data_IF_103966170961
#
_entry.id   IF_103966170961
#
_cell.length_a   1.000
_cell.length_b   1.000
_cell.length_c   1.000
_cell.angle_alpha   90.00
_cell.angle_beta   90.00
_cell.angle_gamma   90.00
#
_symmetry.space_group_name_H-M   'P 1'
#
loop_
_entity.id
_entity.type
_entity.pdbx_description
1 polymer ?
#
# COMPACT_ATOMS: atom_id res chain seq x y z
N UNK A 1 1.62 0.11 21.86
CA UNK A 1 1.54 -1.00 21.07
C UNK A 1 1.30 -1.78 22.39
N UNK A 2 0.87 -3.33 22.51
CA UNK A 2 0.79 -4.33 23.15
C UNK A 2 1.88 -4.85 23.72
N UNK A 3 1.35 -5.24 24.72
CA UNK A 3 2.58 -6.22 25.90
C UNK A 3 2.90 -7.54 24.78
N UNK A 4 4.07 -7.83 24.23
CA UNK A 4 4.42 -9.09 23.57
C UNK A 4 4.52 -8.34 22.55
N UNK A 5 4.07 -7.31 21.79
CA UNK A 5 4.01 -7.20 20.27
C UNK A 5 5.09 -6.14 20.09
N UNK A 6 5.80 -6.25 18.64
CA UNK A 6 7.26 -5.23 18.61
C UNK A 6 6.83 -4.54 17.36
N UNK A 7 7.30 -3.49 17.07
CA UNK A 7 6.91 -2.45 15.97
C UNK A 7 7.39 -3.32 14.88
N UNK A 8 6.91 -2.89 13.75
CA UNK A 8 7.18 -3.99 12.47
C UNK A 8 6.71 -3.39 11.59
N UNK A 9 5.65 -1.82 11.62
CA UNK A 9 5.79 -1.39 10.10
C UNK A 9 4.82 0.04 10.79
N UNK A 10 4.73 1.10 9.44
CA UNK A 10 3.56 2.08 9.69
C UNK A 10 3.23 3.28 8.82
N UNK A 11 2.07 3.39 8.70
CA UNK A 11 1.55 4.18 7.31
C UNK A 11 1.28 5.72 7.81
N UNK A 12 2.54 6.45 7.63
CA UNK A 12 2.75 8.27 7.76
C UNK A 12 1.26 9.18 7.75
N UNK A 13 0.58 8.16 6.98
CA UNK A 13 -0.45 9.09 6.33
C UNK A 13 -1.91 8.41 5.92
N UNK A 14 -1.95 7.20 6.12
CA UNK A 14 -3.18 6.32 6.08
C UNK A 14 -2.89 5.49 4.50
N UNK A 15 -3.90 4.63 4.20
CA UNK A 15 -4.15 4.18 3.57
C UNK A 15 -3.43 4.43 2.16
N UNK A 16 -3.50 5.55 1.96
CA UNK A 16 -2.83 6.37 0.51
C UNK A 16 -1.06 6.40 0.64
N UNK A 17 -0.71 6.60 1.90
CA UNK A 17 0.68 6.07 2.15
C UNK A 17 1.62 5.79 1.54
N UNK A 18 0.84 4.39 1.37
CA UNK A 18 1.93 3.25 1.36
C UNK A 18 2.24 2.94 3.23
N UNK A 19 3.22 1.82 3.14
CA UNK A 19 3.55 1.07 4.31
C UNK A 19 5.27 1.05 4.24
N UNK A 20 5.74 1.86 5.36
CA UNK A 20 7.38 1.76 5.62
C UNK A 20 7.61 1.00 6.81
N UNK A 21 8.55 0.28 6.53
CA UNK A 21 9.63 -0.88 7.41
C UNK A 21 9.55 0.15 8.60
N UNK A 22 9.40 -0.51 9.99
CA UNK A 22 10.05 0.21 11.35
C UNK A 22 11.75 0.28 11.01
N UNK A 23 12.52 -0.23 10.43
CA UNK A 23 13.82 0.41 10.34
C UNK A 23 13.90 1.73 9.33
N UNK A 24 12.99 2.75 9.22
CA UNK A 24 12.87 3.62 8.92
C UNK A 24 11.72 4.60 9.50
N UNK A 25 11.90 4.35 10.99
CA UNK A 25 10.99 5.18 11.85
C UNK A 25 11.69 6.82 12.56
N UNK A 26 13.15 6.82 12.30
CA UNK A 26 13.57 8.08 12.23
C UNK A 26 12.82 9.35 11.49
N UNK A 27 12.43 9.11 10.40
CA UNK A 27 12.39 10.27 8.97
C UNK A 27 11.19 11.32 10.06
N UNK A 28 11.35 12.45 9.34
CA UNK A 28 10.40 13.81 10.06
C UNK A 28 8.73 13.20 9.12
N UNK A 29 8.20 13.21 9.84
CA UNK A 29 6.91 13.29 9.38
C UNK A 29 6.26 15.08 8.70
N UNK A 30 7.15 15.00 7.42
CA UNK A 30 7.09 16.20 6.78
C UNK A 30 7.05 16.12 5.22
N UNK A 31 6.41 16.79 4.41
CA UNK A 31 5.94 17.06 3.09
C UNK A 31 6.94 16.62 2.26
N UNK A 32 8.54 17.11 2.26
CA UNK A 32 9.34 16.88 1.53
C UNK A 32 10.19 15.74 2.05
N UNK A 33 10.42 15.08 3.21
CA UNK A 33 11.43 13.99 3.72
C UNK A 33 10.91 12.81 3.42
N UNK A 34 9.73 13.08 3.45
CA UNK A 34 8.55 11.24 2.62
C UNK A 34 8.34 10.88 1.77
N UNK A 35 8.39 12.30 1.00
CA UNK A 35 8.70 11.92 -0.66
C UNK A 35 10.00 10.98 -0.98
N UNK A 36 10.90 11.34 -0.35
CA UNK A 36 12.71 9.87 -0.48
C UNK A 36 11.84 8.92 -0.69
N UNK A 37 11.08 8.09 0.30
CA UNK A 37 10.76 6.96 0.01
C UNK A 37 9.04 6.66 -0.37
N UNK A 38 9.19 7.50 -1.21
CA UNK A 38 7.84 7.31 -2.14
C UNK A 38 6.38 7.17 -1.06
N UNK A 39 6.36 8.29 -0.41
CA UNK A 39 5.10 8.08 1.18
C UNK A 39 5.10 9.52 1.11
N UNK A 40 4.02 9.99 1.59
CA UNK A 40 3.24 11.20 2.13
C UNK A 40 2.69 11.32 3.55
N UNK A 41 2.36 12.72 3.82
CA UNK A 41 1.36 12.87 4.84
C UNK A 41 0.14 12.81 4.93
N UNK A 42 -0.64 12.81 3.55
CA UNK A 42 -1.73 12.48 3.56
C UNK A 42 -2.60 13.31 4.98
N UNK A 43 -3.53 12.38 5.23
CA UNK A 43 -4.10 12.93 5.94
C UNK A 43 -3.64 12.81 7.31
N UNK A 44 -2.59 12.66 7.93
CA UNK A 44 -1.58 12.61 8.71
C UNK A 44 -2.20 11.50 10.24
N UNK A 45 -3.62 10.73 9.29
CA UNK A 45 -3.67 9.72 9.96
C UNK A 45 -2.57 8.35 10.05
N UNK A 46 -1.92 8.47 11.08
CA UNK A 46 -0.73 7.32 11.34
C UNK A 46 -1.40 6.00 12.01
N UNK A 47 -0.93 5.20 10.92
CA UNK A 47 -1.38 3.71 11.33
C UNK A 47 -0.02 2.58 11.45
N UNK A 48 0.05 2.42 13.05
CA UNK A 48 1.31 1.08 13.51
C UNK A 48 0.92 0.16 13.10
N UNK A 49 1.43 -0.63 12.98
CA UNK A 49 1.86 -2.25 12.74
C UNK A 49 2.80 -3.21 13.42
N UNK A 50 2.20 -4.02 13.97
CA UNK A 50 2.53 -5.08 15.15
C UNK A 50 3.49 -6.40 14.03
N UNK A 51 4.09 -7.01 14.69
CA UNK A 51 4.52 -8.09 14.10
C UNK A 51 3.80 -9.17 14.24
N UNK A 52 2.55 -9.03 14.51
CA UNK A 52 1.52 -10.28 14.18
C UNK A 52 0.52 -9.69 13.59
N UNK A 53 0.90 -8.33 12.30
CA UNK A 53 0.35 -8.16 11.18
C UNK A 53 0.84 -8.65 10.16
N UNK A 54 -0.12 -9.24 9.40
CA UNK A 54 0.63 -10.05 7.93
C UNK A 54 0.56 -8.63 6.81
N UNK A 55 2.02 -8.25 6.60
CA UNK A 55 1.78 -7.27 5.44
C UNK A 55 1.01 -7.95 4.42
N UNK A 56 0.88 -8.76 3.91
CA UNK A 56 -0.50 -9.55 2.88
C UNK A 56 -1.19 -8.97 2.80
N UNK A 57 -2.07 -9.04 4.10
CA UNK A 57 -3.20 -9.01 4.81
C UNK A 57 -3.55 -7.14 4.81
N UNK A 58 -2.63 -6.82 5.29
CA UNK A 58 -2.65 -5.18 5.26
C UNK A 58 -3.21 -4.47 4.00
N UNK A 59 -2.02 -4.96 3.23
CA UNK A 59 -2.25 -4.54 1.72
C UNK A 59 -3.26 -5.03 1.05
N UNK A 60 -3.88 -6.26 1.39
CA UNK A 60 -4.93 -6.63 0.59
C UNK A 60 -6.05 -5.91 0.82
N UNK A 61 -6.25 -5.33 2.17
CA UNK A 61 -7.15 -5.00 2.68
C UNK A 61 -7.52 -3.31 2.26
N UNK A 62 -6.49 -2.99 2.20
CA UNK A 62 -6.13 -1.16 1.69
C UNK A 62 -6.77 -1.33 0.10
N UNK A 63 -6.63 -2.28 -0.76
CA UNK A 63 -6.78 -2.36 -2.55
C UNK A 63 -8.45 -2.78 -2.39
N UNK A 64 -8.47 -3.09 -1.17
CA UNK A 64 -10.24 -3.35 -0.79
C UNK A 64 -11.19 -2.17 -0.53
N UNK A 65 -10.39 -1.18 0.05
CA UNK A 65 -11.21 0.07 0.88
C UNK A 65 -10.88 0.90 -0.65
N UNK A 66 -9.79 0.68 -1.78
CA UNK A 66 -9.06 1.67 -2.76
C UNK A 66 -10.62 0.98 -3.65
N UNK A 67 -11.00 -0.42 -3.89
CA UNK A 67 -12.30 -0.82 -4.85
C UNK A 67 -13.20 -0.53 -4.17
N UNK A 68 -13.73 -0.02 -2.86
CA UNK A 68 -15.26 -0.02 -2.76
C UNK A 68 -15.42 1.74 -2.89
N UNK A 69 -14.29 2.40 -2.44
CA UNK A 69 -14.08 4.02 -2.60
C UNK A 69 -13.53 4.30 -3.95
N UNK A 70 -13.89 3.21 -5.49
CA UNK A 70 -13.66 3.72 -6.48
C UNK A 70 -15.28 4.36 -6.89
N UNK A 71 -15.07 5.36 -7.76
CA UNK A 71 -16.29 5.82 -8.47
C UNK A 71 -16.80 5.41 -9.68
N UNK A 72 -16.12 4.47 -9.93
CA UNK A 72 -16.17 3.81 -11.67
C UNK A 72 -15.48 4.30 -12.58
N UNK A 73 -15.65 5.77 -12.51
CA UNK A 73 -15.77 6.63 -13.69
C UNK A 73 -14.59 6.02 -14.80
N UNK A 74 -13.57 5.72 -14.33
CA UNK A 74 -12.64 5.30 -15.13
C UNK A 74 -11.74 4.69 -15.35
N UNK A 75 -11.96 3.62 -16.30
CA UNK A 75 -11.32 2.21 -16.37
C UNK A 75 -10.17 1.41 -15.58
N UNK A 76 -9.13 2.40 -15.87
CA UNK A 76 -8.05 2.18 -15.04
C UNK A 76 -8.26 1.98 -13.69
N UNK A 77 -9.06 2.56 -13.02
CA UNK A 77 -9.09 2.65 -11.35
C UNK A 77 -10.22 1.74 -10.99
N UNK A 78 -11.02 1.08 -11.82
CA UNK A 78 -12.30 0.64 -11.34
C UNK A 78 -11.77 -0.50 -11.70
N UNK A 79 -11.03 -1.34 -13.05
CA UNK A 79 -10.70 -2.80 -13.48
C UNK A 79 -9.17 -2.77 -12.77
N UNK A 80 -8.50 -1.89 -12.32
CA UNK A 80 -6.76 -1.71 -11.81
C UNK A 80 -6.98 -2.60 -10.01
N UNK A 81 -8.31 -1.81 -9.56
CA UNK A 81 -8.58 -2.19 -8.13
C UNK A 81 -9.37 -3.54 -7.96
N UNK A 82 -9.75 -3.76 -9.15
CA UNK A 82 -10.75 -5.14 -9.07
C UNK A 82 -9.72 -6.20 -9.32
N UNK A 83 -8.98 -5.99 -10.50
CA UNK A 83 -8.00 -6.91 -10.87
C UNK A 83 -6.77 -7.10 -9.32
N UNK A 84 -6.36 -6.34 -9.23
CA UNK A 84 -4.72 -5.96 -8.04
C UNK A 84 -5.38 -6.74 -6.61
N UNK A 85 -7.00 -6.42 -6.19
CA UNK A 85 -7.78 -7.01 -5.16
C UNK A 85 -7.41 -8.74 -5.22
N UNK A 86 -7.93 -9.10 -6.55
CA UNK A 86 -8.43 -10.79 -6.63
C UNK A 86 -6.99 -11.49 -6.81
N UNK A 87 -6.06 -10.63 -7.66
CA UNK A 87 -4.51 -11.02 -7.55
C UNK A 87 -4.15 -11.55 -6.53
N UNK A 88 -4.20 -10.15 -5.18
CA UNK A 88 -3.78 -10.15 -3.99
C UNK A 88 -4.15 -10.83 -2.27
N UNK A 89 -5.48 -11.43 -3.26
CA UNK A 89 -6.49 -12.61 -2.67
C UNK A 89 -5.78 -14.06 -2.59
N UNK A 90 -4.51 -14.39 -3.75
CA UNK A 90 -4.12 -15.46 -3.73
C UNK A 90 -3.30 -15.72 -2.96
N UNK A 91 -2.76 -17.05 -2.24
CA UNK A 91 -1.56 -16.98 -1.69
C UNK A 91 -0.38 -16.57 -2.17
N UNK A 92 -0.22 -16.52 -3.28
CA UNK A 92 1.19 -16.60 -4.12
C UNK A 92 1.02 -14.85 -5.38
N UNK A 93 1.22 -14.12 -4.88
CA UNK A 93 1.20 -12.81 -5.53
C UNK A 93 2.06 -12.98 -6.89
N UNK A 94 1.69 -12.60 -8.13
CA UNK A 94 2.33 -12.05 -9.45
C UNK A 94 2.46 -10.93 -9.24
N UNK A 95 4.21 -10.89 -8.86
CA UNK A 95 4.67 -9.53 -8.50
C UNK A 95 4.77 -8.72 -9.88
N UNK A 96 4.94 -9.43 -11.24
CA UNK A 96 5.28 -8.56 -12.57
C UNK A 96 4.06 -8.21 -12.73
N UNK A 97 2.51 -8.68 -12.71
CA UNK A 97 1.58 -8.65 -12.84
C UNK A 97 1.04 -7.60 -12.02
N UNK A 98 1.31 -7.31 -11.06
CA UNK A 98 0.75 -6.18 -9.85
C UNK A 98 1.39 -5.07 -10.61
N UNK A 99 2.77 -5.20 -10.51
CA UNK A 99 3.61 -4.04 -10.64
C UNK A 99 3.20 -3.28 -12.34
N UNK A 100 2.94 -4.15 -12.99
CA UNK A 100 2.18 -4.02 -14.70
C UNK A 100 0.90 -2.94 -14.07
N UNK A 101 -0.22 -3.59 -13.60
CA UNK A 101 -1.45 -2.83 -13.00
C UNK A 101 -0.89 -1.78 -12.59
N UNK A 102 -0.08 -1.44 -11.33
CA UNK A 102 0.07 -0.25 -10.23
C UNK A 102 0.48 0.68 -11.69
N UNK A 103 2.02 0.57 -12.71
CA UNK A 103 2.09 1.52 -14.07
C UNK A 103 0.51 1.86 -14.65
N UNK A 104 -0.34 1.12 -15.04
CA UNK A 104 -1.23 1.41 -15.71
C UNK A 104 -2.29 2.64 -14.63
N UNK A 105 -2.50 2.37 -13.50
CA UNK A 105 -3.48 3.20 -12.62
C UNK A 105 -3.01 4.82 -12.23
N UNK A 106 -1.17 4.28 -12.38
CA UNK A 106 -0.12 5.53 -11.91
C UNK A 106 -0.60 6.42 -13.00
N UNK A 107 -0.90 6.14 -14.55
CA UNK A 107 -0.44 6.52 -15.58
C UNK A 107 -1.72 7.22 -15.91
N UNK A 108 -3.01 6.42 -16.40
CA UNK A 108 -3.75 6.27 -16.89
C UNK A 108 -5.24 6.75 -16.11
N UNK A 109 -5.15 6.66 -14.73
CA UNK A 109 -6.10 7.31 -13.53
C UNK A 109 -6.54 8.47 -13.85
N UNK A 110 -7.84 8.80 -13.85
CA UNK A 110 -7.96 10.88 -13.85
C UNK A 110 -7.87 11.07 -12.65
N UNK A 111 -7.86 10.93 -11.82
CA UNK A 111 -8.04 11.25 -10.08
C UNK A 111 -6.93 10.75 -9.62
N UNK A 112 -6.59 11.34 -8.29
CA UNK A 112 -5.51 10.84 -7.08
C UNK A 112 -6.21 9.58 -6.67
N UNK A 113 -7.31 8.85 -6.28
CA UNK A 113 -8.10 7.24 -5.76
C UNK A 113 -7.17 6.49 -6.70
N UNK A 114 -7.25 6.82 -7.90
CA UNK A 114 -6.00 5.54 -9.05
C UNK A 114 -5.03 5.47 -8.45
N UNK A 115 -4.63 6.61 -8.68
CA UNK A 115 -3.14 7.01 -8.51
C UNK A 115 -2.40 6.24 -7.13
N UNK A 116 -3.05 6.89 -6.05
CA UNK A 116 -2.86 6.37 -5.07
C UNK A 116 -3.05 5.04 -4.40
N UNK A 117 -3.86 3.99 -5.14
CA UNK A 117 -4.16 3.27 -4.50
C UNK A 117 -3.34 2.05 -4.94
N UNK A 118 -2.00 2.62 -6.05
CA UNK A 118 -1.00 1.72 -6.20
C UNK A 118 0.22 1.61 -5.20
N UNK A 119 0.32 2.42 -3.60
CA UNK A 119 1.26 3.00 -2.90
C UNK A 119 1.47 1.92 -2.23
N UNK A 120 0.12 1.09 -1.35
CA UNK A 120 0.41 0.52 -0.58
C UNK A 120 0.74 -1.03 -1.06
N UNK A 121 0.78 -1.39 -2.31
CA UNK A 121 0.89 -2.60 -3.44
C UNK A 121 2.55 -2.46 -3.14
N UNK A 122 2.98 -1.07 -4.17
CA UNK A 122 4.40 -0.66 -4.22
C UNK A 122 5.30 -1.07 -3.10
N UNK A 123 4.99 -0.29 -2.20
CA UNK A 123 5.01 -0.30 -0.77
C UNK A 123 5.44 -1.47 -0.19
N UNK A 124 4.69 -2.59 -0.36
CA UNK A 124 4.91 -3.86 0.32
C UNK A 124 5.66 -4.63 -0.59
N UNK A 125 5.48 -4.24 -2.05
CA UNK A 125 6.62 -5.13 -2.66
C UNK A 125 8.35 -4.84 -2.30
N UNK A 126 8.36 -3.48 -2.84
CA UNK A 126 9.51 -2.67 -2.02
C UNK A 126 10.15 -2.86 -0.75
N UNK A 127 9.67 -3.10 -0.16
CA UNK A 127 10.32 -3.10 1.74
C UNK A 127 9.95 -4.19 2.06
N UNK A 128 8.81 -5.22 2.20
CA UNK A 128 8.20 -6.49 2.40
C UNK A 128 8.80 -7.30 1.48
N UNK A 129 9.59 -7.54 0.86
CA UNK A 129 9.64 -8.44 -0.75
C UNK A 129 9.73 -9.94 0.20
N UNK A 130 10.67 -9.91 1.04
CA UNK A 130 10.72 -11.36 1.15
C UNK A 130 9.83 -11.96 1.90
N UNK A 131 8.47 -11.03 2.87
CA UNK A 131 7.67 -11.28 3.63
C UNK A 131 6.77 -11.73 2.48
N UNK A 132 6.81 -11.45 1.55
CA UNK A 132 5.69 -11.31 0.30
C UNK A 132 5.53 -12.70 -0.45
N UNK A 133 7.33 -12.89 -1.01
CA UNK A 133 7.27 -14.21 -1.32
C UNK A 133 7.43 -15.32 -0.79
N UNK A 134 7.47 -15.46 0.82
CA UNK A 134 7.20 -16.50 1.69
C UNK A 134 6.37 -16.97 1.89
N UNK A 135 5.04 -16.24 1.67
CA UNK A 135 3.82 -17.09 2.13
C UNK A 135 3.14 -17.58 0.73
#
# INVERSE_FOLDING_TARGET
MFDGHKFKAYQPGGPSSGILPASINNVPLDFDTLGEYDTFIGSAAVVVLSDQDEIKKVASNMIEFFKSESCGQCTPCRVGCDKASSIMKKKDWDIKLLEDLCEVMETSSICGLGQAATNPIKSSITYFSEEIKRS
#
